data_IF_632593209500
#
_entry.id   IF_632593209500
#
_cell.length_a   1.000
_cell.length_b   1.000
_cell.length_c   1.000
_cell.angle_alpha   90.00
_cell.angle_beta   90.00
_cell.angle_gamma   90.00
#
_symmetry.space_group_name_H-M   'P 1'
#
loop_
_entity.id
_entity.type
_entity.pdbx_description
1 polymer ?
#
# COMPACT_ATOMS: atom_id res chain seq x y z
N UNK A 1 -12.48 -2.51 18.29
CA UNK A 1 -12.46 -1.75 16.91
C UNK A 1 -13.52 -2.64 16.30
N UNK A 2 -14.98 -1.80 15.68
CA UNK A 2 -15.92 -2.17 15.25
C UNK A 2 -15.87 -2.28 13.43
N UNK A 3 -14.90 -1.27 13.08
CA UNK A 3 -15.02 -1.18 11.33
C UNK A 3 -13.23 -1.06 11.02
N UNK A 4 -12.72 -1.07 10.10
CA UNK A 4 -11.82 -0.74 9.84
C UNK A 4 -11.55 -1.29 8.33
N UNK A 5 -10.61 0.25 7.70
CA UNK A 5 -9.70 -0.23 6.54
C UNK A 5 -8.26 -0.97 7.00
N UNK A 6 -7.98 -2.25 6.13
CA UNK A 6 -6.84 -2.37 7.05
C UNK A 6 -5.73 -3.18 5.62
N UNK A 7 -4.68 -3.47 5.87
CA UNK A 7 -3.84 -4.19 4.82
C UNK A 7 -3.81 -5.19 4.85
N UNK A 8 -4.20 -6.23 3.56
CA UNK A 8 -4.06 -7.50 3.45
C UNK A 8 -3.39 -8.36 4.17
N UNK A 9 -2.16 -8.15 4.63
CA UNK A 9 -1.58 -8.91 5.55
C UNK A 9 -1.98 -9.21 6.62
N UNK A 10 -2.55 -7.83 7.39
CA UNK A 10 -3.16 -8.64 9.10
C UNK A 10 -4.42 -8.83 8.80
N UNK A 11 -5.12 -8.76 7.64
CA UNK A 11 -6.55 -9.52 7.66
C UNK A 11 -6.20 -11.04 7.41
N UNK A 12 -5.22 -11.57 6.63
CA UNK A 12 -5.02 -12.40 6.07
C UNK A 12 -4.64 -13.26 7.94
N UNK A 13 -3.91 -12.51 8.80
CA UNK A 13 -3.22 -13.32 10.27
C UNK A 13 -4.27 -13.23 11.30
N UNK A 14 -5.57 -12.45 10.86
CA UNK A 14 -6.70 -12.85 11.53
C UNK A 14 -8.07 -12.91 11.02
N UNK A 15 -7.62 -13.50 10.29
CA UNK A 15 -9.04 -13.61 9.11
C UNK A 15 -10.37 -14.47 9.73
N UNK A 16 -9.83 -15.28 10.76
CA UNK A 16 -10.79 -15.81 11.45
C UNK A 16 -11.49 -15.02 13.03
N UNK A 17 -10.75 -14.16 13.07
CA UNK A 17 -11.41 -13.18 14.44
C UNK A 17 -12.40 -11.82 13.31
N UNK A 18 -11.57 -11.78 11.85
CA UNK A 18 -11.97 -10.22 11.49
C UNK A 18 -12.93 -11.18 10.17
N UNK A 19 -14.22 -10.63 9.81
CA UNK A 19 -14.88 -10.43 8.99
C UNK A 19 -14.74 -9.51 7.81
N UNK A 20 -14.33 -10.06 6.41
CA UNK A 20 -14.46 -9.27 5.31
C UNK A 20 -16.00 -8.48 4.61
N UNK A 21 -15.77 -7.35 4.75
CA UNK A 21 -16.91 -6.16 4.53
C UNK A 21 -17.20 -6.35 3.13
N UNK A 22 -16.30 -5.54 2.71
CA UNK A 22 -16.23 -5.07 1.45
C UNK A 22 -14.77 -5.23 0.45
N UNK A 23 -14.12 -4.93 0.00
CA UNK A 23 -12.56 -4.22 -1.10
C UNK A 23 -13.28 -3.16 -1.86
N UNK A 24 -12.49 -2.22 -2.10
CA UNK A 24 -12.62 -1.26 -2.80
C UNK A 24 -11.99 -1.64 -4.03
N UNK A 25 -12.28 -1.24 -5.40
CA UNK A 25 -12.02 -1.12 -6.40
C UNK A 25 -11.32 -0.02 -7.30
N UNK A 26 -10.38 -0.32 -7.64
CA UNK A 26 -9.42 0.78 -8.31
C UNK A 26 -8.59 0.51 -9.40
N UNK A 27 -9.29 1.50 -10.28
CA UNK A 27 -9.06 1.31 -11.90
C UNK A 27 -9.90 -0.02 -12.26
N UNK A 28 -11.27 -0.19 -11.77
CA UNK A 28 -11.68 -1.36 -12.33
C UNK A 28 -11.86 -2.62 -11.75
N UNK A 29 -10.17 -2.61 -10.69
CA UNK A 29 -10.20 -4.31 -10.64
C UNK A 29 -10.08 -3.97 -8.64
N UNK A 30 -10.82 -4.77 -7.93
CA UNK A 30 -10.03 -4.99 -6.30
C UNK A 30 -8.87 -5.24 -5.80
N UNK A 31 -7.72 -5.15 -6.99
CA UNK A 31 -5.99 -5.30 -6.72
C UNK A 31 -5.15 -4.30 -6.96
N UNK A 32 -4.34 -4.07 -6.51
CA UNK A 32 -2.93 -3.30 -6.18
C UNK A 32 -2.31 -3.52 -6.06
N UNK A 33 -1.07 -2.68 -6.57
CA UNK A 33 0.67 -3.59 -6.76
C UNK A 33 1.85 -2.68 -5.47
N UNK A 34 2.13 -3.40 -5.13
CA UNK A 34 3.56 -2.90 -4.34
C UNK A 34 4.78 -2.18 -5.73
N UNK A 35 5.23 -0.81 -4.90
CA UNK A 35 6.08 -0.32 -6.14
C UNK A 35 7.09 -0.04 -4.80
N UNK A 36 8.40 -0.40 -5.81
CA UNK A 36 9.76 0.83 -4.81
C UNK A 36 10.30 1.30 -5.58
N UNK A 37 10.40 2.33 -5.04
CA UNK A 37 10.51 3.73 -5.89
C UNK A 37 11.74 4.42 -5.00
N UNK A 38 12.96 5.20 -5.92
CA UNK A 38 13.62 5.73 -5.81
C UNK A 38 13.84 7.46 -6.14
N UNK A 39 14.63 8.27 -6.48
CA UNK A 39 14.88 9.51 -6.32
C UNK A 39 14.46 9.30 -8.22
N UNK A 40 14.05 10.42 -8.75
CA UNK A 40 13.61 10.66 -10.20
C UNK A 40 15.30 10.28 -10.89
N UNK A 41 16.23 10.96 -10.53
CA UNK A 41 17.07 11.42 -11.03
C UNK A 41 18.33 9.69 -10.79
N UNK A 42 17.98 8.72 -9.67
CA UNK A 42 19.07 8.18 -9.57
C UNK A 42 19.58 6.99 -10.18
N UNK A 43 20.66 6.31 -10.46
CA UNK A 43 21.11 5.48 -11.50
C UNK A 43 20.29 4.10 -11.06
N UNK A 44 19.36 3.71 -10.34
CA UNK A 44 19.58 2.59 -9.85
C UNK A 44 18.16 2.49 -10.30
N UNK A 45 17.95 1.01 -11.40
CA UNK A 45 16.96 0.52 -12.28
C UNK A 45 16.08 -0.63 -11.91
N UNK A 46 16.87 -1.19 -10.68
CA UNK A 46 16.38 -2.45 -10.19
C UNK A 46 16.35 -2.86 -8.70
N UNK A 47 16.16 -3.16 -7.50
CA UNK A 47 15.88 -3.76 -6.51
C UNK A 47 17.17 -3.92 -5.97
N UNK A 48 18.06 -4.47 -6.82
CA UNK A 48 19.34 -5.29 -6.14
C UNK A 48 20.20 -3.92 -6.35
N UNK A 49 20.26 -3.40 -6.78
CA UNK A 49 21.11 -2.07 -7.21
C UNK A 49 21.17 -0.67 -6.16
N UNK A 50 20.17 -1.44 -4.88
CA UNK A 50 20.06 -0.44 -3.55
C UNK A 50 20.79 -0.96 -2.80
N UNK A 51 21.84 -2.47 -3.00
CA UNK A 51 22.39 -3.08 -1.64
C UNK A 51 23.52 -1.91 -0.83
N UNK A 52 23.47 -1.98 0.18
CA UNK A 52 23.85 -1.51 0.83
C UNK A 52 23.76 0.34 0.92
N UNK A 53 22.50 0.57 0.46
CA UNK A 53 21.82 1.96 0.61
C UNK A 53 20.94 2.26 1.75
N UNK A 54 20.60 3.52 1.92
CA UNK A 54 19.55 3.73 2.84
C UNK A 54 18.08 3.22 2.16
N UNK A 55 17.25 2.75 3.02
CA UNK A 55 15.71 2.42 2.68
C UNK A 55 14.68 2.95 3.48
N UNK A 56 13.72 3.21 2.53
CA UNK A 56 12.52 3.22 4.14
C UNK A 56 11.19 1.96 3.69
N UNK A 57 10.70 1.71 4.69
CA UNK A 57 9.79 0.74 4.81
C UNK A 57 8.60 1.59 5.10
N UNK A 58 7.06 1.69 4.42
CA UNK A 58 6.36 2.09 5.15
C UNK A 58 5.64 1.49 6.42
N UNK A 59 5.05 0.09 6.83
CA UNK A 59 4.87 -0.53 8.42
C UNK A 59 5.02 -1.90 8.25
N UNK A 60 5.47 -2.44 9.15
CA UNK A 60 5.60 -3.93 9.12
C UNK A 60 5.09 -4.56 9.19
N UNK A 61 4.09 -4.66 9.37
CA UNK A 61 2.32 -5.12 8.97
C UNK A 61 2.00 -4.89 7.65
N UNK A 62 2.39 -3.87 6.73
CA UNK A 62 2.04 -3.62 5.65
C UNK A 62 2.87 -4.66 4.38
N UNK A 63 1.76 -4.97 3.33
CA UNK A 63 1.95 -6.12 2.41
C UNK A 63 3.48 -5.54 1.27
N UNK A 64 2.55 -4.33 0.61
CA UNK A 64 3.34 -3.35 0.03
C UNK A 64 4.91 -2.78 0.29
N UNK A 65 4.48 -2.41 1.64
CA UNK A 65 5.71 -1.23 2.03
C UNK A 65 6.61 -2.12 2.83
N UNK A 66 6.55 -3.31 3.17
CA UNK A 66 7.27 -4.20 3.79
C UNK A 66 7.31 -5.57 3.46
N UNK A 67 6.61 -6.83 3.47
CA UNK A 67 6.84 -8.25 3.47
C UNK A 67 7.13 -8.21 2.15
N UNK A 68 6.39 -7.75 0.55
CA UNK A 68 6.84 -8.08 -0.62
C UNK A 68 8.30 -7.96 -1.23
N UNK A 69 8.81 -6.87 -0.89
CA UNK A 69 10.25 -6.58 -1.18
C UNK A 69 11.10 -7.04 -0.36
N UNK A 70 10.92 -7.38 0.53
CA UNK A 70 11.25 -8.52 1.32
C UNK A 70 11.54 -9.63 0.77
N UNK A 71 10.11 -10.06 0.81
CA UNK A 71 10.10 -11.39 -0.24
C UNK A 71 10.53 -11.60 -1.53
N UNK A 72 10.76 -10.30 -1.99
CA UNK A 72 11.27 -10.33 -3.22
C UNK A 72 13.18 -10.51 -3.67
N UNK A 73 13.63 -9.47 -2.53
CA UNK A 73 15.03 -10.11 -2.20
C UNK A 73 14.97 -11.48 -1.86
N UNK A 74 14.32 -11.87 -0.80
CA UNK A 74 14.31 -13.37 -0.18
C UNK A 74 14.83 -14.65 -1.59
N UNK A 75 13.68 -14.45 -2.24
CA UNK A 75 13.33 -15.22 -3.36
C UNK A 75 14.43 -15.03 -5.16
N UNK A 76 15.52 -13.77 -4.39
CA UNK A 76 16.89 -13.48 -5.21
C UNK A 76 17.80 -14.07 -4.58
N UNK A 77 18.15 -14.73 -3.22
CA UNK A 77 18.91 -15.33 -2.69
C UNK A 77 19.96 -13.87 -1.86
N UNK A 78 18.79 -13.04 -1.47
CA UNK A 78 19.78 -12.08 -0.27
C UNK A 78 18.67 -12.20 1.12
N UNK A 79 19.73 -11.77 1.80
CA UNK A 79 18.83 -11.99 3.33
C UNK A 79 18.48 -10.25 3.60
N UNK A 80 17.58 -9.99 3.98
CA UNK A 80 16.63 -9.08 3.63
C UNK A 80 17.08 -7.84 4.92
N UNK A 81 17.78 -8.62 6.03
CA UNK A 81 18.25 -8.07 7.02
C UNK A 81 19.40 -7.16 6.91
N UNK A 82 19.96 -7.35 5.63
CA UNK A 82 21.47 -6.91 5.73
C UNK A 82 21.45 -6.52 4.45
N UNK A 83 20.75 -6.74 3.45
CA UNK A 83 21.00 -6.09 2.16
C UNK A 83 21.14 -4.56 1.77
N UNK A 84 20.44 -4.02 3.15
CA UNK A 84 20.22 -2.16 3.00
C UNK A 84 21.54 -1.91 4.02
N UNK A 85 22.24 -0.68 3.89
CA UNK A 85 23.13 -0.79 5.28
C UNK A 85 22.26 -0.23 6.04
N UNK A 86 21.11 0.55 5.96
CA UNK A 86 19.78 1.36 7.12
C UNK A 86 18.86 0.73 6.71
N UNK A 87 17.91 1.12 7.46
CA UNK A 87 16.11 1.30 6.94
C UNK A 87 15.69 1.47 8.20
N UNK A 88 14.14 2.23 8.08
CA UNK A 88 13.57 2.99 8.88
C UNK A 88 12.40 3.08 8.32
N UNK A 89 11.39 3.19 9.45
CA UNK A 89 9.99 2.90 8.99
C UNK A 89 9.36 4.79 8.85
N UNK A 90 8.44 5.05 8.14
CA UNK A 90 7.63 6.04 8.37
C UNK A 90 7.01 6.26 8.17
N UNK A 91 5.83 5.08 8.86
CA UNK A 91 4.90 4.89 9.66
C UNK A 91 3.80 5.37 8.71
N UNK A 92 3.79 5.31 7.06
CA UNK A 92 2.81 5.48 5.83
C UNK A 92 3.40 6.21 4.74
N UNK A 93 3.04 5.32 3.97
CA UNK A 93 2.97 5.55 2.06
C UNK A 93 3.51 6.87 1.78
N UNK A 94 2.51 7.84 2.06
CA UNK A 94 2.74 9.08 1.33
C UNK A 94 4.25 9.84 1.82
N UNK A 95 4.58 9.45 3.09
CA UNK A 95 6.03 10.00 4.15
C UNK A 95 7.26 9.08 3.29
N UNK A 96 6.97 7.81 2.70
CA UNK A 96 7.52 6.94 2.31
C UNK A 96 8.24 7.65 0.78
N UNK A 97 7.10 8.60 0.13
CA UNK A 97 7.58 8.97 -0.93
C UNK A 97 8.08 10.42 -0.63
N UNK A 98 8.00 11.14 0.66
CA UNK A 98 8.49 12.74 0.74
C UNK A 98 9.99 12.30 1.08
N UNK A 99 9.89 10.63 1.86
CA UNK A 99 11.71 10.57 2.03
C UNK A 99 12.52 10.24 1.28
N UNK A 100 12.01 9.57 -0.14
CA UNK A 100 12.68 9.56 -1.24
C UNK A 100 12.72 10.55 -1.80
N UNK A 101 11.90 11.77 -2.34
CA UNK A 101 11.63 12.88 -2.81
C UNK A 101 12.34 13.96 -2.35
N UNK A 102 12.77 13.84 -1.02
CA UNK A 102 13.65 14.96 -0.27
C UNK A 102 14.90 14.38 -0.11
N UNK A 103 15.19 13.13 -0.76
CA UNK A 103 16.95 12.43 -0.24
C UNK A 103 16.72 11.93 0.95
N UNK A 104 16.17 11.63 1.69
CA UNK A 104 15.91 11.26 3.00
C UNK A 104 16.00 9.42 3.46
N UNK A 105 15.80 8.71 1.93
CA UNK A 105 16.22 7.80 1.18
C UNK A 105 16.82 7.74 0.31
N UNK A 106 17.11 6.43 -0.10
CA UNK A 106 17.74 6.53 -1.19
C UNK A 106 16.51 5.27 -2.30
N UNK A 107 15.79 4.85 -1.63
CA UNK A 107 14.24 3.79 -1.97
C UNK A 107 13.59 3.72 -0.71
N UNK A 108 12.58 3.26 -1.15
CA UNK A 108 11.18 3.15 -0.26
C UNK A 108 10.28 1.84 -1.32
N UNK A 109 9.24 1.56 -0.19
CA UNK A 109 8.23 0.44 -0.55
C UNK A 109 7.51 1.24 -0.71
N UNK A 110 6.27 1.09 -1.27
CA UNK A 110 4.94 1.97 -1.08
C UNK A 110 3.74 1.18 -1.95
N UNK A 111 2.41 1.17 -1.42
CA UNK A 111 1.39 1.01 -2.26
C UNK A 111 1.22 1.83 -3.32
N UNK A 112 1.41 1.19 -4.11
CA UNK A 112 1.10 1.54 -5.49
C UNK A 112 0.13 2.32 -5.73
N UNK A 113 -1.43 2.07 -5.00
CA UNK A 113 -3.01 2.67 -5.43
C UNK A 113 -2.39 4.60 -4.64
N UNK A 114 -1.75 4.43 -3.46
CA UNK A 114 -1.03 5.50 -3.18
C UNK A 114 -0.18 6.33 -3.80
N UNK A 115 0.87 5.85 -4.32
CA UNK A 115 1.39 6.44 -5.10
C UNK A 115 0.80 7.35 -6.51
N UNK A 116 -0.08 6.15 -6.85
CA UNK A 116 -0.69 6.96 -8.35
C UNK A 116 -1.59 7.70 -7.79
N UNK A 117 -2.23 7.91 -6.89
CA UNK A 117 -3.17 8.86 -6.30
C UNK A 117 -1.89 10.11 -6.16
N UNK A 118 -1.31 10.22 -5.31
CA UNK A 118 0.04 10.71 -5.17
C UNK A 118 0.08 11.76 -6.71
N UNK A 119 0.14 11.07 -7.48
CA UNK A 119 0.62 11.41 -8.85
C UNK A 119 -0.41 12.69 -9.92
N UNK A 120 -1.74 12.39 -9.37
CA UNK A 120 -2.61 12.85 -9.19
C UNK A 120 -2.79 14.44 -8.81
N UNK A 121 -2.66 14.15 -7.02
CA UNK A 121 -2.79 15.15 -6.09
C UNK A 121 -1.98 16.34 -6.18
N UNK A 122 -0.71 15.30 -5.88
CA UNK A 122 0.47 16.34 -5.77
C UNK A 122 1.74 16.16 -6.64
N UNK A 123 1.38 15.90 -8.17
CA UNK A 123 2.60 15.80 -8.79
C UNK A 123 3.87 16.00 -9.14
N UNK A 124 4.24 17.07 -8.17
CA UNK A 124 5.38 17.46 -7.92
C UNK A 124 6.15 16.39 -7.12
N UNK A 125 5.45 15.97 -5.88
CA UNK A 125 6.02 15.48 -5.22
C UNK A 125 6.58 13.86 -6.09
N UNK A 126 5.63 13.24 -6.89
CA UNK A 126 5.89 11.92 -7.22
C UNK A 126 6.61 12.26 -8.53
N UNK A 127 7.02 12.87 -8.99
CA UNK A 127 8.10 13.69 -10.81
C UNK A 127 9.07 13.55 -9.88
N UNK A 128 9.56 14.15 -8.59
CA UNK A 128 10.86 13.79 -7.96
C UNK A 128 11.15 12.75 -7.77
N UNK A 129 10.20 11.03 -7.84
CA UNK A 129 10.57 9.97 -7.90
C UNK A 129 10.31 9.32 -9.01
N UNK A 130 10.55 8.05 -9.06
CA UNK A 130 10.16 6.72 -10.02
C UNK A 130 9.91 5.27 -9.66
N UNK A 131 9.38 4.50 -9.69
CA UNK A 131 9.27 3.50 -10.10
C UNK A 131 10.35 2.35 -10.60
N UNK A 132 10.76 1.70 -9.31
CA UNK A 132 11.88 0.72 -10.19
C UNK A 132 11.13 -1.05 -9.98
N UNK A 133 10.45 -1.22 -9.25
CA UNK A 133 9.74 -2.58 -8.94
C UNK A 133 8.21 -2.43 -8.88
N UNK A 134 7.49 -2.98 -9.94
CA UNK A 134 6.39 -3.50 -9.71
C UNK A 134 5.75 -4.64 -9.46
N UNK A 135 5.12 -5.03 -8.09
CA UNK A 135 5.17 -6.38 -7.91
C UNK A 135 3.59 -6.76 -8.94
N UNK A 136 3.76 -8.26 -8.74
CA UNK A 136 2.47 -8.98 -9.29
C UNK A 136 1.56 -8.42 -8.06
N UNK A 137 0.21 -8.22 -9.12
CA UNK A 137 -1.34 -7.78 -8.17
C UNK A 137 -1.32 -8.52 -7.21
N UNK A 138 -1.86 -7.86 -5.75
CA UNK A 138 -2.46 -8.44 -4.57
C UNK A 138 -3.79 -8.07 -4.70
N UNK A 139 -4.27 -8.64 -3.57
CA UNK A 139 -6.31 -8.35 -3.55
C UNK A 139 -5.83 -7.05 -2.90
N UNK A 140 -6.86 -5.87 -2.75
CA UNK A 140 -6.74 -4.70 -2.66
C UNK A 140 -7.14 -4.92 -1.10
N UNK A 141 -6.64 -3.43 -0.26
CA UNK A 141 -7.04 -3.37 1.41
C UNK A 141 -8.89 -3.19 1.71
N UNK A 142 -9.03 -4.48 2.18
CA UNK A 142 -10.23 -4.57 2.62
C UNK A 142 -10.74 -4.06 3.91
N UNK A 143 -12.09 -3.47 3.64
CA UNK A 143 -12.84 -3.10 4.74
C UNK A 143 -13.16 -4.48 5.73
N UNK A 144 -12.71 -4.36 6.98
CA UNK A 144 -13.27 -5.49 7.78
C UNK A 144 -14.26 -5.59 8.91
N UNK A 145 -14.67 -5.65 9.52
CA UNK A 145 -15.63 -5.97 10.95
C UNK A 145 -14.82 -6.54 11.82
N UNK A 146 -14.67 -6.07 13.23
CA UNK A 146 -14.55 -7.16 14.36
C UNK A 146 -15.35 -8.03 14.94
N UNK A 147 -15.23 -8.92 15.66
CA UNK A 147 -16.68 -9.52 16.13
C UNK A 147 -17.38 -8.92 17.34
N UNK A 148 -17.20 -7.98 17.59
CA UNK A 148 -18.09 -7.21 18.56
C UNK A 148 -19.08 -6.40 17.59
N UNK A 149 -19.25 -6.47 16.60
CA UNK A 149 -20.29 -5.56 15.70
C UNK A 149 -21.03 -6.48 15.42
N UNK A 150 -22.96 -6.53 15.97
CA UNK A 150 -24.03 -7.62 15.54
C UNK A 150 -23.75 -7.33 14.17
N UNK A 151 -24.46 -8.81 13.84
CA UNK A 151 -24.39 -9.62 12.18
C UNK A 151 -25.12 -8.45 11.82
N UNK A 152 -26.27 -7.88 12.01
CA UNK A 152 -27.00 -7.22 11.30
C UNK A 152 -26.51 -5.68 10.84
N UNK A 153 -25.48 -4.94 11.89
CA UNK A 153 -25.07 -4.20 11.40
C UNK A 153 -24.03 -4.56 10.66
N UNK A 154 -23.33 -5.74 10.50
CA UNK A 154 -22.07 -5.74 9.55
C UNK A 154 -22.96 -5.76 7.93
N UNK A 155 -24.13 -6.51 8.23
CA UNK A 155 -24.73 -6.65 6.80
C UNK A 155 -25.68 -5.08 6.24
N UNK A 156 -25.81 -4.82 7.16
CA UNK A 156 -26.03 -3.25 6.72
C UNK A 156 -24.77 -2.16 6.42
N UNK A 157 -23.87 -2.78 7.22
CA UNK A 157 -22.43 -1.38 6.43
C UNK A 157 -22.19 -2.53 5.25
N UNK A 158 -22.21 -3.45 4.81
CA UNK A 158 -21.60 -3.88 3.56
C UNK A 158 -22.69 -3.42 2.24
N UNK A 159 -23.90 -3.63 2.64
CA UNK A 159 -25.05 -3.40 1.59
C UNK A 159 -24.94 -2.05 1.32
N UNK A 160 -24.14 -1.07 2.50
CA UNK A 160 -24.00 0.53 1.90
C UNK A 160 -22.99 0.73 0.97
N UNK A 161 -21.72 -0.03 1.66
CA UNK A 161 -20.81 0.08 0.59
C UNK A 161 -21.02 -0.35 -0.40
N UNK A 162 -21.17 -1.36 -1.00
CA UNK A 162 -21.68 -1.96 -2.02
C UNK A 162 -22.45 -1.05 -3.06
N UNK A 163 -23.57 -0.44 -2.53
CA UNK A 163 -24.56 0.27 -2.94
C UNK A 163 -24.08 1.83 -3.32
N UNK A 164 -22.67 2.30 -2.77
CA UNK A 164 -22.14 3.43 -3.11
C UNK A 164 -21.97 4.19 -4.34
N UNK A 165 -21.58 2.84 -5.28
CA UNK A 165 -21.57 3.28 -6.35
C UNK A 165 -22.63 3.56 -7.58
N UNK A 166 -23.89 3.38 -6.76
CA UNK A 166 -25.14 3.69 -7.30
C UNK A 166 -25.91 4.40 -7.21
N UNK A 167 -25.77 5.65 -5.98
CA UNK A 167 -25.58 6.37 -5.22
C UNK A 167 -25.09 8.01 -5.43
N UNK A 168 -25.58 9.23 -6.34
CA UNK A 168 -24.60 10.23 -6.57
C UNK A 168 -23.53 10.74 -5.23
N UNK A 169 -23.98 10.63 -4.21
CA UNK A 169 -23.08 11.43 -3.73
C UNK A 169 -22.18 10.27 -3.33
N UNK A 170 -22.15 9.27 -3.15
CA UNK A 170 -21.49 7.59 -2.99
C UNK A 170 -20.24 7.71 -3.98
N UNK A 171 -20.62 8.11 -5.52
CA UNK A 171 -20.00 8.00 -6.21
C UNK A 171 -18.52 9.41 -6.38
N UNK A 172 -19.36 10.23 -5.76
CA UNK A 172 -18.61 11.68 -5.46
C UNK A 172 -17.73 11.26 -4.54
N UNK A 173 -17.95 10.59 -2.83
CA UNK A 173 -16.88 9.70 -2.37
C UNK A 173 -15.61 8.94 -3.08
N UNK A 174 -16.39 7.99 -3.70
CA UNK A 174 -15.20 7.12 -4.45
C UNK A 174 -14.65 7.86 -5.26
N UNK A 175 -14.98 8.72 -6.04
CA UNK A 175 -14.01 9.72 -7.06
C UNK A 175 -13.09 10.56 -6.36
N UNK A 176 -13.12 10.63 -4.32
CA UNK A 176 -12.25 12.17 -4.31
C UNK A 176 -11.30 10.95 -3.51
N UNK A 177 -11.75 9.23 -3.24
CA UNK A 177 -10.83 8.38 -2.74
C UNK A 177 -9.57 7.92 -4.34
N UNK A 178 -10.17 8.15 -5.60
CA UNK A 178 -10.03 7.76 -6.77
C UNK A 178 -10.21 5.99 -6.83
N UNK A 179 -11.72 5.24 -6.11
CA UNK A 179 -11.90 4.45 -6.35
C UNK A 179 -13.35 3.96 -7.23
#
# INVERSE_FOLDING_TARGET
LDLAWICGYPYVQHQEALELIAAPSFQGRPLYHSYVIVAADSPARALDELAGQLFAWADSDSNSGYLYPRFHLTSQGHDPDRFFRRTFFTWGHPRSVTAVAEGLADGAAVDGYVWETLARRSPALTAATRVILRSPAFGFPPLVAGPALPAAERARVRAILLDQSRDPAGRALLAELDL
#
